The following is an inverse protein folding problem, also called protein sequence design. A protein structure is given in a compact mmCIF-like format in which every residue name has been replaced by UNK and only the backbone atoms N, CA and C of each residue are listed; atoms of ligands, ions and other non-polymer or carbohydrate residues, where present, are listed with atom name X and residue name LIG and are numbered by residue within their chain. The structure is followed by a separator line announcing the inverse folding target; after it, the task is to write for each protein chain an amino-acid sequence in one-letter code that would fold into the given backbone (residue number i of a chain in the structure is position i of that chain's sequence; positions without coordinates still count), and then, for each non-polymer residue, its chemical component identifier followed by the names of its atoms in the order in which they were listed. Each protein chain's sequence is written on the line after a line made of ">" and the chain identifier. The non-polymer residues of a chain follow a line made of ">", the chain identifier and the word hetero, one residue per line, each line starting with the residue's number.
data_IF_197549512602
#
_entry.id   IF_197549512602
#
_cell.length_a   1.000
_cell.length_b   1.000
_cell.length_c   1.000
_cell.angle_alpha   90.00
_cell.angle_beta   90.00
_cell.angle_gamma   90.00
#
_symmetry.space_group_name_H-M   'P 1'
#
loop_
_entity.id
_entity.type
_entity.pdbx_description
1 polymer ?
#
# COMPACT_ATOMS: atom_id res chain seq x y z
N UNK A 1 12.94 18.92 -10.66
CA UNK A 1 12.16 17.49 -10.39
C UNK A 1 13.74 16.66 -10.22
N UNK A 2 13.57 16.04 -8.68
CA UNK A 2 14.62 15.22 -8.46
C UNK A 2 14.51 14.21 -8.10
N UNK A 3 14.67 13.06 -8.82
CA UNK A 3 14.42 11.43 -8.48
C UNK A 3 15.61 11.15 -7.61
N UNK A 4 15.39 10.93 -6.00
CA UNK A 4 16.80 9.97 -5.57
C UNK A 4 16.11 8.83 -4.80
N UNK A 5 17.04 7.73 -5.07
CA UNK A 5 16.76 6.75 -4.24
C UNK A 5 16.47 6.50 -3.19
N UNK A 6 16.07 5.50 -2.25
CA UNK A 6 15.59 5.00 -1.00
C UNK A 6 16.85 5.34 0.31
N UNK A 7 18.09 5.45 -0.48
CA UNK A 7 19.55 5.78 0.81
C UNK A 7 19.51 6.78 0.58
N UNK A 8 18.93 8.15 -0.20
CA UNK A 8 19.54 9.53 0.00
C UNK A 8 18.01 10.11 0.56
N UNK A 9 17.09 9.31 0.86
CA UNK A 9 15.43 9.64 2.51
C UNK A 9 15.69 10.25 3.03
N UNK A 10 17.34 11.28 3.39
CA UNK A 10 17.33 11.45 4.86
C UNK A 10 16.78 12.83 4.66
N UNK A 11 16.77 13.51 5.93
CA UNK A 11 15.94 14.27 6.17
C UNK A 11 16.82 15.63 5.99
N UNK A 12 18.17 15.44 5.81
CA UNK A 12 19.57 16.68 5.89
C UNK A 12 19.27 17.21 3.70
N UNK A 13 19.02 15.91 3.07
CA UNK A 13 18.51 15.63 1.56
C UNK A 13 17.36 16.48 1.37
N UNK A 14 16.13 16.13 1.57
CA UNK A 14 14.95 16.34 1.51
C UNK A 14 14.75 17.59 1.71
N UNK A 15 15.38 18.64 2.99
CA UNK A 15 15.72 20.11 3.19
C UNK A 15 16.37 20.75 2.26
N UNK A 16 17.65 19.95 1.55
CA UNK A 16 18.30 21.02 0.42
C UNK A 16 17.39 20.63 -0.55
N UNK A 17 16.77 20.35 -0.89
CA UNK A 17 15.50 20.06 -1.89
C UNK A 17 14.67 20.65 -1.98
N UNK A 18 14.05 20.50 -1.01
CA UNK A 18 12.94 21.86 -0.77
C UNK A 18 13.59 23.53 -0.35
N UNK A 19 14.58 23.83 -0.09
CA UNK A 19 15.29 25.17 -0.03
C UNK A 19 16.08 25.78 -1.59
N UNK A 20 16.01 24.85 -2.10
CA UNK A 20 16.21 25.11 -3.62
C UNK A 20 15.22 24.84 -4.39
N UNK A 21 13.64 24.94 -4.17
CA UNK A 21 12.68 25.03 -4.56
C UNK A 21 12.88 23.94 -5.77
N UNK A 22 13.21 22.64 -5.93
CA UNK A 22 13.34 21.43 -6.11
C UNK A 22 11.68 20.39 -5.62
N UNK A 23 11.25 19.86 -7.01
CA UNK A 23 10.29 19.02 -5.95
C UNK A 23 11.02 17.50 -5.96
N UNK A 24 10.75 17.49 -4.70
CA UNK A 24 11.56 16.24 -4.42
C UNK A 24 10.88 14.38 -5.21
N UNK A 25 10.86 13.62 -5.88
CA UNK A 25 10.32 12.38 -6.22
C UNK A 25 10.90 11.10 -5.50
N UNK A 26 11.28 10.90 -4.03
CA UNK A 26 11.40 10.37 -3.39
C UNK A 26 10.68 9.27 -2.83
N UNK A 27 11.10 7.89 -2.91
CA UNK A 27 10.13 6.82 -3.03
C UNK A 27 9.66 6.41 -1.18
N UNK A 28 8.26 6.16 -1.55
CA UNK A 28 7.85 5.43 -0.18
C UNK A 28 8.64 4.17 0.48
N UNK A 29 9.21 4.45 1.74
CA UNK A 29 9.28 3.36 2.48
C UNK A 29 8.48 2.70 3.19
N UNK A 30 8.80 1.20 2.85
CA UNK A 30 7.06 1.16 3.71
C UNK A 30 7.77 0.52 5.60
N UNK A 31 6.53 0.82 6.38
CA UNK A 31 6.74 0.90 7.74
C UNK A 31 7.10 -0.71 8.02
N UNK A 32 8.63 -0.26 9.03
CA UNK A 32 8.69 -1.71 9.56
C UNK A 32 8.34 -1.92 10.49
N UNK A 33 8.33 -3.44 10.59
CA UNK A 33 7.69 -4.12 11.90
C UNK A 33 8.87 -3.72 13.31
N UNK A 34 8.58 -3.70 14.05
CA UNK A 34 9.55 -3.72 14.91
C UNK A 34 10.31 -4.77 15.30
N UNK A 35 11.84 -4.91 15.54
CA UNK A 35 12.83 -5.59 15.51
C UNK A 35 12.44 -6.79 17.00
N UNK A 36 12.38 -8.03 17.14
CA UNK A 36 12.00 -9.27 17.60
C UNK A 36 10.29 -9.39 17.58
N UNK A 37 9.75 -8.67 16.49
CA UNK A 37 8.36 -8.74 16.12
C UNK A 37 7.83 -10.03 15.23
N UNK A 38 6.58 -10.75 14.96
CA UNK A 38 6.64 -11.50 14.14
C UNK A 38 5.93 -10.70 12.87
N UNK A 39 6.84 -10.81 11.87
CA UNK A 39 6.77 -10.28 10.61
C UNK A 39 5.74 -10.66 9.59
N UNK A 40 4.84 -10.02 9.02
CA UNK A 40 4.15 -10.19 7.78
C UNK A 40 3.85 -11.48 7.17
N UNK A 41 5.17 -11.70 6.86
CA UNK A 41 5.29 -12.55 5.94
C UNK A 41 5.09 -14.17 6.77
N UNK A 42 4.93 -14.20 8.14
CA UNK A 42 5.14 -15.66 8.56
C UNK A 42 3.78 -15.69 8.96
N UNK A 43 2.62 -15.09 8.76
CA UNK A 43 0.87 -14.67 8.33
C UNK A 43 0.85 -15.72 6.98
N UNK A 44 0.38 -16.39 7.09
CA UNK A 44 -0.04 -17.63 5.90
C UNK A 44 -1.53 -17.03 5.24
N UNK A 45 -1.88 -16.28 4.35
CA UNK A 45 -3.32 -16.28 4.16
C UNK A 45 -3.74 -17.48 3.20
N UNK A 46 -4.86 -17.69 3.47
CA UNK A 46 -5.80 -19.10 2.75
C UNK A 46 -6.78 -17.90 2.08
N UNK A 47 -6.99 -18.45 0.57
CA UNK A 47 -7.48 -17.65 -0.17
C UNK A 47 -9.47 -18.38 -0.33
N UNK A 48 -9.48 -19.72 -0.26
CA UNK A 48 -10.52 -20.17 0.29
C UNK A 48 -11.79 -20.00 0.94
N UNK A 49 -10.92 -19.78 2.40
CA UNK A 49 -11.87 -19.23 3.87
C UNK A 49 -11.67 -18.03 3.87
N UNK A 50 -10.85 -17.06 3.21
CA UNK A 50 -10.37 -15.55 3.47
C UNK A 50 -9.77 -15.71 5.01
N UNK A 51 -8.86 -16.09 5.16
CA UNK A 51 -8.69 -15.67 6.65
C UNK A 51 -7.13 -15.95 6.20
N UNK A 52 -6.10 -15.40 7.43
CA UNK A 52 -5.02 -15.18 8.09
C UNK A 52 -5.32 -16.95 8.94
N UNK A 53 -3.78 -17.16 9.06
CA UNK A 53 -2.92 -18.00 9.98
C UNK A 53 -2.03 -17.63 10.82
N UNK A 54 -2.05 -17.73 11.95
CA UNK A 54 -1.10 -16.99 12.83
C UNK A 54 -0.14 -18.36 13.23
N UNK A 55 1.71 -17.90 13.00
CA UNK A 55 2.20 -19.18 13.47
C UNK A 55 2.35 -20.25 14.36
N UNK A 56 1.32 -19.89 15.64
CA UNK A 56 0.86 -20.61 16.27
C UNK A 56 -0.88 -21.64 15.76
N UNK A 57 -1.17 -21.27 14.23
CA UNK A 57 -2.42 -21.89 14.03
C UNK A 57 -3.25 -21.63 14.17
N UNK A 58 -3.72 -20.45 15.08
CA UNK A 58 -4.62 -19.64 14.88
C UNK A 58 -5.05 -18.71 13.94
N UNK A 59 -6.54 -19.08 13.46
CA UNK A 59 -7.20 -18.05 12.28
C UNK A 59 -7.59 -16.79 13.05
N UNK A 60 -6.76 -15.83 11.94
CA UNK A 60 -7.63 -14.80 11.58
C UNK A 60 -8.45 -14.22 10.91
N UNK A 61 -9.70 -14.08 11.73
CA UNK A 61 -11.09 -13.58 10.31
C UNK A 61 -10.96 -12.84 10.04
N UNK A 62 -12.09 -12.29 9.20
CA UNK A 62 -12.11 -11.23 8.05
C UNK A 62 -13.05 -10.65 9.21
N UNK A 63 -12.76 -9.45 9.21
CA UNK A 63 -13.71 -8.48 10.13
C UNK A 63 -14.74 -7.55 9.36
N UNK A 64 -14.00 -6.68 8.27
CA UNK A 64 -14.19 -5.34 8.05
C UNK A 64 -13.79 -5.02 6.98
N UNK A 65 -13.93 -3.81 5.98
CA UNK A 65 -13.15 -3.30 4.97
C UNK A 65 -13.05 -2.00 5.28
N UNK A 66 -12.23 -0.72 5.62
CA UNK A 66 -11.90 0.74 5.72
C UNK A 66 -12.34 0.88 4.31
N UNK A 67 -12.91 2.28 4.55
CA UNK A 67 -13.45 2.95 3.02
C UNK A 67 -11.93 3.52 2.67
N UNK A 68 -10.52 3.27 2.95
CA UNK A 68 -9.84 3.39 2.18
C UNK A 68 -9.49 2.12 1.63
N UNK A 69 -10.58 0.64 1.72
CA UNK A 69 -10.29 -0.38 0.43
C UNK A 69 -9.32 -1.26 1.56
N UNK A 70 -8.75 -1.17 2.71
CA UNK A 70 -8.48 -1.95 3.84
C UNK A 70 -8.97 -2.97 4.11
N UNK A 71 -8.56 -4.56 3.73
CA UNK A 71 -9.57 -5.58 4.83
C UNK A 71 -8.61 -6.02 6.13
N UNK A 72 -9.06 -5.86 7.37
CA UNK A 72 -8.81 -5.64 8.31
C UNK A 72 -9.55 -7.55 8.90
N UNK A 73 -8.37 -8.05 9.68
CA UNK A 73 -8.33 -9.28 9.60
C UNK A 73 -7.90 -9.25 11.40
N UNK A 74 -8.62 -10.19 12.62
CA UNK A 74 -8.42 -9.89 14.00
C UNK A 74 -8.24 -11.26 14.60
N UNK A 75 -7.57 -11.25 15.00
CA UNK A 75 -6.85 -12.87 16.19
C UNK A 75 -8.50 -12.64 17.22
N UNK A 76 -8.82 -13.97 17.48
CA UNK A 76 -9.52 -14.30 18.73
C UNK A 76 -8.95 -13.88 20.09
N UNK A 77 -9.02 -12.58 21.10
CA UNK A 77 -8.55 -11.59 22.02
C UNK A 77 -8.47 -13.53 23.01
N UNK A 78 -9.49 -14.02 23.18
CA UNK A 78 -9.68 -15.42 24.33
C UNK A 78 -8.53 -16.46 24.06
N UNK A 79 -8.21 -16.62 23.01
CA UNK A 79 -6.87 -17.29 22.58
C UNK A 79 -5.90 -17.20 22.71
N UNK A 80 -5.41 -15.57 22.22
CA UNK A 80 -4.40 -15.27 22.39
C UNK A 80 -3.84 -14.60 23.59
N UNK A 81 -5.13 -14.81 24.22
CA UNK A 81 -4.57 -14.59 26.36
C UNK A 81 -3.45 -15.07 27.07
N UNK A 82 -3.84 -16.88 26.27
CA UNK A 82 -2.59 -18.11 27.04
C UNK A 82 -1.71 -18.32 25.77
N UNK A 83 -1.45 -17.11 24.56
CA UNK A 83 -0.21 -17.56 24.03
C UNK A 83 0.89 -17.24 24.44
N UNK A 84 1.73 -18.23 24.42
CA UNK A 84 2.95 -17.92 24.52
C UNK A 84 4.07 -17.05 24.03
N UNK A 85 3.56 -16.88 22.43
CA UNK A 85 4.01 -16.27 21.76
C UNK A 85 3.24 -14.48 22.22
N UNK A 86 2.78 -14.38 22.98
CA UNK A 86 1.75 -12.96 22.57
C UNK A 86 3.03 -12.30 23.02
N UNK A 87 4.04 -11.95 23.49
CA UNK A 87 5.41 -10.98 24.02
C UNK A 87 5.63 -10.40 22.46
N UNK A 88 6.25 -11.42 21.69
CA UNK A 88 6.37 -11.28 19.95
C UNK A 88 5.13 -11.26 19.45
N UNK A 89 3.80 -11.05 19.73
CA UNK A 89 2.97 -10.85 18.22
C UNK A 89 1.63 -9.77 18.72
N UNK A 90 2.03 -9.41 19.23
CA UNK A 90 0.99 -7.90 19.75
C UNK A 90 1.32 -7.27 21.32
N UNK A 91 1.58 -5.94 21.26
CA UNK A 91 1.38 -5.09 22.51
C UNK A 91 -0.08 -4.83 22.87
N UNK A 92 -0.85 -5.17 22.07
CA UNK A 92 -2.85 -4.32 22.52
C UNK A 92 -3.31 -4.46 24.15
N UNK A 93 -3.33 -4.04 24.73
CA UNK A 93 -4.13 -4.36 25.66
C UNK A 93 -5.21 -5.21 25.73
N UNK A 94 -5.64 -5.56 24.49
CA UNK A 94 -7.12 -6.44 24.64
C UNK A 94 -6.46 -7.92 24.12
N UNK A 95 -4.90 -7.99 23.96
CA UNK A 95 -4.00 -8.99 23.44
C UNK A 95 -4.85 -9.86 22.03
N UNK A 96 -5.44 -8.71 21.23
CA UNK A 96 -5.42 -8.82 19.62
C UNK A 96 -4.62 -7.94 18.33
N UNK A 97 -4.80 -9.07 17.32
CA UNK A 97 -3.41 -9.04 16.43
C UNK A 97 -4.69 -8.58 15.37
N UNK A 98 -4.26 -7.76 15.04
CA UNK A 98 -5.05 -7.04 13.61
C UNK A 98 -3.68 -6.93 12.26
N UNK A 99 -4.19 -7.32 11.40
CA UNK A 99 -3.88 -7.51 10.32
C UNK A 99 -4.37 -6.93 8.90
N UNK A 100 -3.57 -5.69 8.38
CA UNK A 100 -4.11 -5.02 7.19
C UNK A 100 -3.50 -5.74 6.38
N UNK A 101 -4.38 -6.27 5.11
CA UNK A 101 -4.76 -6.45 4.06
C UNK A 101 -5.17 -5.08 2.97
N UNK A 102 -4.38 -5.03 2.24
CA UNK A 102 -4.76 -4.12 1.13
C UNK A 102 -5.35 -4.64 -0.25
N UNK A 103 -6.18 -4.39 -0.78
CA UNK A 103 -6.88 -4.88 -1.76
C UNK A 103 -5.81 -4.65 -2.92
N UNK A 104 -5.12 -6.09 -3.60
CA UNK A 104 -3.80 -5.96 -4.52
C UNK A 104 -4.56 -4.94 -5.83
N UNK A 105 -4.44 -3.67 -5.65
CA UNK A 105 -4.39 -2.46 -6.63
C UNK A 105 -2.86 -3.07 -7.25
N UNK A 106 -2.57 -3.97 -7.69
CA UNK A 106 -0.94 -3.94 -8.22
C UNK A 106 -0.76 -2.46 -8.99
N UNK A 107 0.55 -1.84 -8.54
CA UNK A 107 0.93 -1.17 -8.99
C UNK A 107 1.45 -1.31 -10.38
N UNK A 108 1.57 -2.74 -11.04
CA UNK A 108 1.77 -3.46 -12.53
C UNK A 108 0.12 -3.74 -13.21
N UNK A 109 -0.97 -3.04 -12.40
CA UNK A 109 -2.18 -3.01 -13.12
C UNK A 109 -2.56 -1.95 -13.90
N UNK A 110 -2.03 -0.15 -12.95
CA UNK A 110 -1.93 0.41 -13.62
C UNK A 110 -0.60 0.90 -14.48
N UNK A 111 0.38 0.45 -14.67
CA UNK A 111 1.47 0.11 -15.87
C UNK A 111 0.90 -0.61 -17.27
N UNK A 112 0.48 -2.07 -16.48
CA UNK A 112 -0.51 -2.13 -17.88
C UNK A 112 -1.41 -1.59 -18.37
N UNK A 113 -2.35 -0.97 -17.74
CA UNK A 113 -3.19 -0.23 -18.40
C UNK A 113 -2.54 1.05 -18.90
N UNK A 114 -1.81 1.62 -18.43
CA UNK A 114 -0.55 2.37 -19.02
C UNK A 114 -0.10 1.90 -20.19
N UNK A 115 0.40 0.98 -20.39
CA UNK A 115 1.05 -0.27 -21.89
C UNK A 115 -0.31 -0.18 -22.95
N UNK A 116 -0.91 -0.74 -22.62
CA UNK A 116 -2.12 -1.42 -22.93
C UNK A 116 -3.15 0.06 -23.59
N UNK A 117 -3.72 0.45 -22.80
CA UNK A 117 -4.60 1.34 -23.25
C UNK A 117 -4.15 3.19 -23.59
N UNK A 118 -2.92 3.12 -22.69
CA UNK A 118 -2.41 4.26 -23.09
C UNK A 118 -1.60 5.18 -23.72
N UNK A 119 -0.95 3.54 -24.58
CA UNK A 119 -0.16 3.63 -25.46
C UNK A 119 1.61 3.73 -25.07
N UNK A 120 1.53 3.41 -23.78
CA UNK A 120 2.96 3.46 -23.14
C UNK A 120 3.90 2.33 -23.43
N UNK A 121 3.71 1.44 -24.23
CA UNK A 121 4.38 -0.03 -25.02
C UNK A 121 5.34 0.87 -25.56
N UNK A 122 5.12 1.84 -26.24
CA UNK A 122 6.51 2.43 -27.02
C UNK A 122 6.41 4.50 -26.66
N UNK A 123 7.36 4.73 -26.45
CA UNK A 123 8.08 6.00 -26.60
C UNK A 123 7.24 6.72 -27.79
N UNK A 124 6.11 7.76 -28.09
CA UNK A 124 6.11 8.09 -29.71
C UNK A 124 6.79 9.16 -29.74
N UNK A 125 7.26 10.12 -28.36
CA UNK A 125 8.29 11.39 -28.41
C UNK A 125 9.45 11.19 -28.40
N UNK A 126 10.17 11.73 -29.15
CA UNK A 126 11.89 11.87 -29.15
C UNK A 126 12.30 13.22 -27.99
N UNK A 127 13.16 12.75 -26.88
CA UNK A 127 13.25 13.69 -26.22
C UNK A 127 12.75 13.48 -24.45
N UNK A 128 13.77 13.73 -23.45
CA UNK A 128 13.02 13.54 -22.29
C UNK A 128 11.89 14.67 -21.67
N UNK A 129 12.08 16.16 -22.56
CA UNK A 129 11.04 16.80 -21.96
C UNK A 129 9.40 16.21 -22.54
N UNK A 130 9.81 16.37 -23.81
CA UNK A 130 8.59 15.94 -24.26
C UNK A 130 7.77 14.11 -23.59
N UNK A 131 8.56 13.11 -23.43
CA UNK A 131 8.24 11.74 -23.14
C UNK A 131 7.91 12.37 -21.32
N UNK A 132 8.31 12.84 -20.48
CA UNK A 132 7.70 13.57 -19.47
C UNK A 132 6.16 14.00 -19.36
N UNK A 133 6.31 15.00 -19.91
CA UNK A 133 4.96 15.98 -20.52
C UNK A 133 3.97 14.75 -21.19
N UNK A 134 4.43 13.77 -21.96
CA UNK A 134 3.07 12.64 -22.27
C UNK A 134 2.73 12.01 -21.30
N UNK A 135 3.59 11.65 -20.19
CA UNK A 135 3.37 10.73 -19.05
C UNK A 135 2.80 11.33 -18.30
N UNK A 136 2.78 12.59 -17.89
CA UNK A 136 2.46 12.99 -16.36
C UNK A 136 0.82 13.30 -17.41
N UNK A 137 0.45 14.01 -18.97
CA UNK A 137 -0.88 14.06 -18.82
C UNK A 137 -1.68 12.47 -18.99
N UNK A 138 -1.02 11.49 -19.40
CA UNK A 138 -1.55 10.03 -18.98
C UNK A 138 -2.05 10.05 -17.74
N UNK A 139 -1.10 9.88 -16.67
CA UNK A 139 -1.52 9.42 -15.46
C UNK A 139 -2.40 10.42 -14.66
N UNK A 140 -2.44 11.58 -15.18
CA UNK A 140 -3.54 12.68 -14.62
C UNK A 140 -4.62 12.35 -15.12
N UNK A 141 -5.00 12.14 -17.18
CA UNK A 141 -5.73 11.42 -17.09
C UNK A 141 -6.41 10.04 -16.36
N UNK A 142 -5.52 9.60 -16.18
CA UNK A 142 -6.00 8.04 -15.55
C UNK A 142 -6.40 8.28 -14.12
N UNK A 143 -5.69 9.41 -13.46
CA UNK A 143 -6.17 9.74 -12.00
C UNK A 143 -7.89 10.05 -11.98
N UNK A 144 -7.85 11.56 -12.91
CA UNK A 144 -9.08 12.00 -12.85
C UNK A 144 -10.42 10.81 -13.63
N UNK A 145 -10.00 10.07 -14.78
CA UNK A 145 -10.88 8.71 -14.59
C UNK A 145 -11.27 8.03 -13.26
N UNK A 146 -10.15 7.93 -12.19
CA UNK A 146 -10.38 7.18 -10.93
C UNK A 146 -11.70 8.01 -10.57
N UNK A 147 -10.96 9.54 -10.61
CA UNK A 147 -11.89 10.14 -9.71
C UNK A 147 -13.24 10.54 -9.78
N UNK A 148 -13.80 10.35 -11.19
CA UNK A 148 -15.34 10.52 -11.63
C UNK A 148 -15.70 8.92 -11.35
N UNK A 149 -14.82 8.12 -11.39
CA UNK A 149 -15.39 6.24 -10.94
C UNK A 149 -15.62 6.49 -9.21
N UNK A 150 -15.27 7.17 -8.47
CA UNK A 150 -15.53 7.48 -7.14
C UNK A 150 -16.66 8.06 -7.30
N UNK A 151 -16.47 9.32 -7.69
CA UNK A 151 -17.94 10.19 -7.39
C UNK A 151 -19.48 9.44 -8.03
N UNK A 152 -19.11 8.51 -8.75
CA UNK A 152 -20.43 8.56 -9.57
C UNK A 152 -20.71 6.89 -9.07
N UNK A 153 -19.29 6.40 -7.84
CA UNK A 153 -20.13 5.04 -6.70
C UNK A 153 -20.89 5.66 -5.68
N UNK A 154 -21.06 7.15 -5.47
CA UNK A 154 -21.22 8.13 -3.99
C UNK A 154 -22.74 8.47 -4.69
N UNK A 155 -23.90 8.13 -4.79
CA UNK A 155 -25.10 8.20 -4.64
C UNK A 155 -25.96 7.14 -4.61
N UNK A 156 -26.43 6.37 -3.23
CA UNK A 156 -27.24 7.22 -2.50
C UNK A 156 -27.18 7.12 -0.98
N UNK A 157 -26.71 7.55 0.27
CA UNK A 157 -27.50 6.82 1.99
C UNK A 157 -28.56 8.09 1.67
N UNK A 158 -29.63 7.76 1.63
CA UNK A 158 -30.85 8.38 1.91
C UNK A 158 -31.58 6.91 2.22
#
# INVERSE_FOLDING_TARGET
>A
MVAADAGYKTPAVAQYIFENDMTPALPYTRPRTKDGYFKKHEYVYNEYYDCYFCPQGQVLKYATTTKEGYRQYFSDPVQCKDCPFLSKCTQSKEHKKLIYARRKETIERVFADAKEKHGMRWTTLRGLKKLSMQAMLTFAAMNLKKMACWTWKSPAIT
#
